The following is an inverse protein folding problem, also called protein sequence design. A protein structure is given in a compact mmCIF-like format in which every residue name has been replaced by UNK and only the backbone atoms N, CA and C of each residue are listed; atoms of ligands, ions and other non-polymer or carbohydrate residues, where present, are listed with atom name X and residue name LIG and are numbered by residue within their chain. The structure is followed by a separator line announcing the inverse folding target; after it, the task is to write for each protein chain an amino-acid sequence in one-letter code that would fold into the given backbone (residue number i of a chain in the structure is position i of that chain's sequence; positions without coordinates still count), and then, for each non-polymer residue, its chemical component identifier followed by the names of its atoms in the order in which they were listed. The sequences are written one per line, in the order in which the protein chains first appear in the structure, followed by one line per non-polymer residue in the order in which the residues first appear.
data_IF_825821749503
#
_entry.id   IF_825821749503
#
_cell.length_a   1.000
_cell.length_b   1.000
_cell.length_c   1.000
_cell.angle_alpha   90.00
_cell.angle_beta   90.00
_cell.angle_gamma   90.00
#
_symmetry.space_group_name_H-M   'P 1'
#
loop_
_entity.id
_entity.type
_entity.pdbx_description
1 polymer ?
#
# COMPACT_ATOMS: atom_id res chain seq x y z
N UNK A 1 49.57 -51.52 -24.15
CA UNK A 1 49.43 -50.10 -23.47
C UNK A 1 47.98 -49.91 -24.50
N UNK A 2 47.02 -49.49 -23.86
CA UNK A 2 45.96 -49.42 -24.71
C UNK A 2 45.14 -48.37 -24.39
N UNK A 3 44.72 -47.43 -24.82
CA UNK A 3 44.51 -45.74 -24.91
C UNK A 3 43.17 -45.84 -24.64
N UNK A 4 43.73 -44.69 -23.36
CA UNK A 4 42.34 -43.96 -22.77
C UNK A 4 41.20 -43.26 -24.07
N UNK A 5 40.28 -43.45 -23.40
CA UNK A 5 38.76 -43.45 -23.96
C UNK A 5 38.20 -41.81 -23.94
N UNK A 6 38.29 -40.71 -24.47
CA UNK A 6 37.27 -39.74 -24.39
C UNK A 6 36.33 -39.65 -23.59
N UNK A 7 35.45 -39.03 -23.37
CA UNK A 7 33.94 -39.22 -22.48
C UNK A 7 33.80 -37.84 -22.08
N UNK A 8 32.77 -36.74 -23.17
CA UNK A 8 32.27 -35.50 -22.97
C UNK A 8 30.97 -35.54 -22.61
N UNK A 9 31.12 -35.33 -21.54
CA UNK A 9 29.31 -34.97 -20.67
C UNK A 9 29.29 -33.54 -20.54
N UNK A 10 28.23 -33.31 -21.62
CA UNK A 10 27.49 -32.39 -22.24
C UNK A 10 26.31 -32.61 -21.83
N UNK A 11 25.62 -32.05 -20.60
CA UNK A 11 24.68 -31.66 -19.38
C UNK A 11 23.71 -30.78 -20.04
N UNK A 12 23.10 -30.34 -20.79
CA UNK A 12 22.40 -28.93 -20.90
C UNK A 12 20.76 -29.69 -20.45
N UNK A 13 20.58 -29.64 -19.64
CA UNK A 13 19.26 -29.68 -18.75
C UNK A 13 19.08 -28.10 -18.22
N UNK A 14 18.53 -27.02 -19.13
CA UNK A 14 17.82 -25.67 -18.90
C UNK A 14 16.48 -26.31 -18.73
N UNK A 15 16.46 -26.73 -17.64
CA UNK A 15 14.53 -26.81 -17.60
C UNK A 15 14.30 -24.91 -17.13
N UNK A 16 13.50 -24.22 -18.04
CA UNK A 16 12.53 -23.50 -18.33
C UNK A 16 11.00 -23.57 -17.43
N UNK A 17 11.44 -23.29 -15.93
CA UNK A 17 10.12 -23.38 -15.64
C UNK A 17 9.43 -22.16 -16.01
N UNK A 18 8.65 -22.26 -16.99
CA UNK A 18 7.52 -21.25 -17.31
C UNK A 18 6.71 -21.28 -16.01
N UNK A 19 6.79 -20.73 -14.75
CA UNK A 19 5.94 -20.22 -13.67
C UNK A 19 4.96 -19.18 -14.79
N UNK A 20 3.81 -19.85 -14.76
CA UNK A 20 2.90 -18.63 -15.38
C UNK A 20 2.52 -17.59 -14.59
N UNK A 21 3.21 -16.76 -14.71
CA UNK A 21 3.46 -15.06 -14.23
C UNK A 21 1.81 -14.83 -14.09
N UNK A 22 1.51 -14.35 -13.16
CA UNK A 22 0.48 -13.55 -12.91
C UNK A 22 0.30 -12.40 -13.39
N UNK A 23 -0.60 -11.88 -14.07
CA UNK A 23 -0.35 -10.06 -14.90
C UNK A 23 0.11 -9.18 -13.71
N UNK A 24 1.20 -8.36 -14.40
CA UNK A 24 1.37 -7.23 -13.51
C UNK A 24 0.05 -6.36 -12.80
N UNK A 25 0.25 -6.11 -11.90
CA UNK A 25 -0.79 -5.28 -11.11
C UNK A 25 -1.48 -3.59 -11.86
N UNK A 26 -2.14 -3.16 -12.33
CA UNK A 26 -2.81 -2.35 -12.08
C UNK A 26 -2.64 -1.28 -11.74
N UNK A 27 -1.18 -0.44 -11.73
CA UNK A 27 -0.70 0.62 -11.04
C UNK A 27 -1.87 1.90 -10.87
N UNK A 28 -2.28 2.17 -11.90
CA UNK A 28 -3.38 3.71 -12.27
C UNK A 28 -4.55 3.11 -11.32
N UNK A 29 -4.94 1.69 -11.29
CA UNK A 29 -5.89 1.59 -10.20
C UNK A 29 -5.43 1.44 -8.73
N UNK A 30 -4.80 1.18 -8.35
CA UNK A 30 -3.95 1.39 -7.18
C UNK A 30 -4.32 3.05 -6.96
N UNK A 31 -3.62 3.65 -7.62
CA UNK A 31 -3.27 4.98 -7.11
C UNK A 31 -4.52 5.70 -6.90
N UNK A 32 -5.60 5.37 -7.78
CA UNK A 32 -7.20 5.85 -7.45
C UNK A 32 -7.46 5.63 -6.28
N UNK A 33 -7.28 3.95 -5.72
CA UNK A 33 -7.91 3.78 -4.13
C UNK A 33 -7.19 4.57 -2.95
N UNK A 34 -5.46 4.84 -3.40
CA UNK A 34 -4.84 5.72 -2.45
C UNK A 34 -5.14 7.14 -2.23
N UNK A 35 -5.61 7.45 -3.89
CA UNK A 35 -6.44 9.32 -3.40
C UNK A 35 -7.19 9.49 -2.97
N UNK A 36 -8.50 8.14 -3.27
CA UNK A 36 -9.62 8.19 -2.71
C UNK A 36 -9.50 7.88 -1.14
N UNK A 37 -8.54 6.88 -0.83
CA UNK A 37 -8.10 6.65 0.90
C UNK A 37 -8.02 8.28 1.53
N UNK A 38 -6.56 8.97 0.58
CA UNK A 38 -6.47 10.57 0.96
C UNK A 38 -7.54 10.85 1.56
N UNK A 39 -8.65 11.13 0.64
CA UNK A 39 -9.84 11.99 0.23
C UNK A 39 -10.49 11.95 2.15
N UNK A 40 -11.01 10.20 1.52
CA UNK A 40 -11.76 9.90 2.80
C UNK A 40 -11.12 10.68 4.57
N UNK A 41 -9.31 10.11 4.44
CA UNK A 41 -8.73 10.56 5.59
C UNK A 41 -8.88 12.14 5.67
N UNK A 42 -8.94 12.77 4.75
CA UNK A 42 -8.73 14.28 5.32
C UNK A 42 -10.16 14.62 5.50
N UNK A 43 -11.63 14.37 4.99
CA UNK A 43 -12.46 14.66 5.59
C UNK A 43 -13.36 13.71 6.92
N UNK A 44 -12.54 13.23 7.16
CA UNK A 44 -12.90 12.51 8.14
C UNK A 44 -11.96 12.63 9.38
N UNK A 45 -10.83 12.55 9.84
CA UNK A 45 -9.82 13.41 10.33
C UNK A 45 -9.51 14.76 10.42
N UNK A 46 -9.41 15.28 9.44
CA UNK A 46 -8.76 16.63 9.18
C UNK A 46 -9.92 17.69 9.78
N UNK A 47 -9.84 18.69 10.73
CA UNK A 47 -10.54 18.95 11.29
C UNK A 47 -11.03 20.68 10.30
N UNK A 48 -10.06 20.73 9.52
CA UNK A 48 -10.35 21.69 8.31
C UNK A 48 -11.40 21.69 7.48
N UNK A 49 -11.22 19.98 7.10
CA UNK A 49 -11.77 19.52 5.89
C UNK A 49 -13.32 19.10 6.67
N UNK A 50 -13.44 18.79 7.65
CA UNK A 50 -14.64 18.34 8.83
C UNK A 50 -15.70 20.10 8.67
N UNK A 51 -14.94 20.95 8.70
CA UNK A 51 -15.90 22.09 9.37
C UNK A 51 -16.58 22.82 7.84
N UNK A 52 -15.98 22.13 6.60
CA UNK A 52 -16.50 22.94 5.14
C UNK A 52 -16.84 21.44 4.66
N UNK A 53 -16.76 20.44 4.21
CA UNK A 53 -17.11 19.40 3.27
C UNK A 53 -17.45 17.74 4.48
N UNK A 54 -17.61 18.24 5.67
CA UNK A 54 -18.04 16.82 6.32
C UNK A 54 -19.10 15.70 5.59
N UNK A 55 -18.97 14.84 4.99
CA UNK A 55 -19.45 13.69 4.86
C UNK A 55 -20.42 13.22 5.75
N UNK A 56 -21.68 12.56 5.42
CA UNK A 56 -22.14 11.77 6.61
C UNK A 56 -21.17 10.65 6.86
N UNK A 57 -21.20 10.46 8.24
CA UNK A 57 -20.75 9.07 8.47
C UNK A 57 -20.70 7.54 8.20
N UNK A 58 -22.02 8.07 7.75
CA UNK A 58 -22.53 6.58 6.80
C UNK A 58 -21.99 6.53 5.39
N UNK A 59 -22.17 7.66 4.71
CA UNK A 59 -20.88 7.64 3.23
C UNK A 59 -20.01 7.91 3.23
N UNK A 60 -18.64 8.34 4.20
CA UNK A 60 -17.74 7.94 4.81
C UNK A 60 -17.30 6.43 4.99
N UNK A 61 -18.07 5.72 5.62
CA UNK A 61 -18.27 3.78 5.88
C UNK A 61 -18.56 3.33 4.34
N UNK A 62 -19.89 3.74 3.70
CA UNK A 62 -19.33 3.31 2.55
C UNK A 62 -18.55 3.10 1.63
N UNK A 63 -18.09 4.58 1.48
CA UNK A 63 -16.80 4.55 0.82
C UNK A 63 -15.62 3.90 1.12
N UNK A 64 -15.32 3.65 2.11
CA UNK A 64 -14.04 3.05 3.02
C UNK A 64 -14.05 1.70 2.64
N UNK A 65 -15.74 0.70 2.88
CA UNK A 65 -15.82 -0.51 2.62
C UNK A 65 -16.11 -0.84 1.38
N UNK A 66 -16.28 0.26 0.32
CA UNK A 66 -16.04 -0.10 -1.08
C UNK A 66 -14.46 -0.17 -1.23
N UNK A 67 -13.74 0.51 -1.27
CA UNK A 67 -12.59 0.51 -1.35
C UNK A 67 -11.47 -0.75 -0.53
N UNK A 68 -12.15 -1.32 0.58
CA UNK A 68 -11.91 -2.53 1.25
C UNK A 68 -11.92 -3.79 0.43
N UNK A 69 -13.27 -3.68 -0.06
CA UNK A 69 -13.61 -4.79 -1.33
C UNK A 69 -12.50 -4.58 -2.81
N UNK A 70 -12.43 -3.37 -2.82
CA UNK A 70 -11.70 -3.14 -4.59
C UNK A 70 -10.46 -3.93 -3.58
N UNK A 71 -9.38 -3.60 -2.58
CA UNK A 71 -8.78 -3.71 -2.70
C UNK A 71 -8.24 -5.29 -2.37
N UNK A 72 -9.32 -5.93 -2.01
CA UNK A 72 -9.10 -7.21 -1.72
C UNK A 72 -9.10 -8.27 -2.51
N UNK A 73 -10.15 -8.02 -4.36
CA UNK A 73 -9.98 -8.58 -4.95
C UNK A 73 -8.51 -8.17 -5.63
N UNK A 74 -8.01 -6.66 -5.48
CA UNK A 74 -6.95 -6.43 -6.39
C UNK A 74 -5.77 -7.08 -6.00
N UNK A 75 -5.37 -7.23 -5.00
CA UNK A 75 -4.29 -8.27 -3.98
C UNK A 75 -4.72 -9.92 -4.10
N UNK A 76 -5.49 -10.19 -4.19
CA UNK A 76 -6.22 -11.29 -4.78
C UNK A 76 -5.94 -11.91 -6.60
N UNK A 77 -5.77 -11.12 -7.11
CA UNK A 77 -5.64 -11.18 -8.46
C UNK A 77 -4.04 -11.21 -8.70
N UNK A 78 -3.32 -10.56 -7.66
CA UNK A 78 -1.44 -10.57 -7.49
C UNK A 78 -0.89 -10.88 -6.34
N UNK A 79 -1.14 -12.40 -6.16
CA UNK A 79 -0.54 -13.25 -5.27
C UNK A 79 1.03 -13.30 -5.09
N UNK A 80 1.58 -13.04 -6.26
CA UNK A 80 2.92 -13.76 -6.27
C UNK A 80 3.55 -12.20 -7.16
N UNK A 81 3.36 -11.25 -6.11
CA UNK A 81 3.85 -9.83 -6.97
C UNK A 81 4.76 -9.05 -6.27
N UNK A 82 6.00 -9.13 -6.49
CA UNK A 82 6.85 -8.40 -5.57
C UNK A 82 7.02 -6.74 -6.02
N UNK A 83 6.14 -6.98 -4.81
CA UNK A 83 5.48 -5.37 -3.92
C UNK A 83 7.24 -4.30 -3.96
N UNK A 84 8.19 -5.13 -3.32
CA UNK A 84 8.89 -4.77 -2.54
C UNK A 84 10.05 -4.45 -3.69
N UNK A 85 10.18 -5.65 -4.73
CA UNK A 85 11.26 -5.49 -5.79
C UNK A 85 11.18 -4.53 -6.72
N UNK A 86 9.47 -4.27 -6.69
CA UNK A 86 9.15 -2.88 -7.95
C UNK A 86 9.16 -1.76 -7.06
N UNK A 87 9.82 -1.58 -5.93
CA UNK A 87 9.27 -0.31 -5.07
C UNK A 87 8.23 -0.16 -4.47
N UNK A 88 6.90 -0.61 -4.83
CA UNK A 88 5.50 -0.49 -4.49
C UNK A 88 4.90 -0.71 -3.18
N UNK A 89 6.14 -1.70 -2.43
CA UNK A 89 5.43 -1.52 -0.90
C UNK A 89 5.10 -0.84 0.21
N UNK A 90 5.90 0.73 -0.24
CA UNK A 90 5.77 1.90 0.70
C UNK A 90 4.55 2.16 0.08
N UNK A 91 3.78 2.10 -0.70
CA UNK A 91 1.99 2.95 -0.98
C UNK A 91 1.27 1.74 -0.10
N UNK A 92 1.57 0.40 -0.55
CA UNK A 92 0.82 -0.38 0.32
C UNK A 92 1.30 0.01 1.69
N UNK A 93 1.97 0.42 2.52
CA UNK A 93 1.71 0.44 3.74
C UNK A 93 1.01 2.06 3.91
N UNK A 94 1.25 2.87 2.89
CA UNK A 94 0.43 4.25 3.28
C UNK A 94 -1.03 3.71 3.03
N UNK A 95 -1.25 3.05 2.01
CA UNK A 95 -3.06 2.82 2.09
C UNK A 95 -3.19 1.86 3.86
N UNK A 96 -2.32 0.84 4.18
CA UNK A 96 -2.52 0.27 5.39
C UNK A 96 -3.25 1.62 6.34
N UNK A 97 -1.93 2.31 6.56
CA UNK A 97 -1.74 3.44 7.56
C UNK A 97 -3.26 4.60 7.49
N UNK A 98 -3.62 5.26 6.00
CA UNK A 98 -4.44 5.44 5.82
C UNK A 98 -6.30 4.54 6.11
N UNK A 99 -6.29 3.77 5.55
CA UNK A 99 -7.17 3.19 6.30
C UNK A 99 -7.42 2.63 7.90
N UNK A 100 -6.29 2.49 7.90
CA UNK A 100 -6.57 2.20 9.80
C UNK A 100 -6.95 3.66 10.23
N UNK A 101 -6.38 4.75 10.34
CA UNK A 101 -6.44 5.74 10.86
C UNK A 101 -8.02 6.15 10.50
N UNK A 102 -8.49 6.06 9.50
CA UNK A 102 -10.10 6.48 9.19
C UNK A 102 -11.03 5.38 9.86
N UNK A 103 -10.54 4.23 10.42
CA UNK A 103 -11.25 2.77 10.61
C UNK A 103 -11.33 3.25 11.88
N UNK A 104 -10.56 3.84 12.95
CA UNK A 104 -10.17 4.21 14.46
C UNK A 104 -11.07 5.77 14.09
N UNK A 105 -11.14 6.52 13.30
CA UNK A 105 -11.96 7.96 12.99
C UNK A 105 -13.23 7.84 13.32
N UNK A 106 -13.66 6.94 12.54
CA UNK A 106 -15.14 6.15 12.23
C UNK A 106 -15.64 5.28 13.34
N UNK A 107 -14.69 5.08 14.40
CA UNK A 107 -14.58 3.70 15.37
C UNK A 107 -15.06 2.00 15.00
N UNK A 108 -15.00 2.18 13.99
CA UNK A 108 -15.19 0.83 12.60
C UNK A 108 -13.56 -0.18 13.67
N UNK A 109 -14.50 -1.15 13.74
CA UNK A 109 -13.18 -2.65 14.05
C UNK A 109 -12.43 -2.64 12.54
N UNK A 110 -11.29 -3.29 12.90
CA UNK A 110 -10.24 -3.58 11.96
C UNK A 110 -10.68 -4.68 10.86
N UNK A 111 -10.73 -4.19 9.32
CA UNK A 111 -11.86 -5.09 8.29
C UNK A 111 -10.00 -5.86 7.98
N UNK A 112 -9.77 -7.35 8.41
CA UNK A 112 -8.83 -7.86 7.62
C UNK A 112 -8.84 -7.75 6.14
N UNK A 113 -8.24 -6.66 5.51
CA UNK A 113 -7.20 -6.60 3.59
C UNK A 113 -6.28 -7.91 3.53
N UNK A 114 -6.34 -8.79 2.72
CA UNK A 114 -5.60 -9.67 2.15
C UNK A 114 -4.09 -8.78 1.82
N UNK A 115 -3.69 -7.91 2.62
CA UNK A 115 -2.15 -7.14 2.21
C UNK A 115 -1.16 -7.90 1.87
N UNK A 116 -0.51 -7.72 1.36
CA UNK A 116 1.27 -8.63 1.00
C UNK A 116 1.86 -8.22 2.05
N UNK A 117 2.67 -9.41 2.31
CA UNK A 117 3.74 -9.36 3.47
C UNK A 117 4.83 -8.08 3.25
N UNK A 118 5.42 -7.54 3.60
CA UNK A 118 7.00 -7.10 3.78
C UNK A 118 7.93 -8.32 4.00
N UNK A 119 8.87 -8.53 2.92
CA UNK A 119 10.12 -9.54 3.37
C UNK A 119 10.81 -8.12 3.88
N UNK A 120 11.19 -7.96 4.82
CA UNK A 120 12.21 -7.02 5.45
C UNK A 120 12.53 -7.26 6.67
N UNK A 121 13.88 -7.09 7.39
CA UNK A 121 15.04 -7.20 8.09
C UNK A 121 14.25 -5.77 9.47
N UNK A 122 13.90 -6.74 10.62
CA UNK A 122 13.14 -5.69 11.67
C UNK A 122 13.55 -4.54 11.54
N UNK A 123 14.58 -3.27 11.74
CA UNK A 123 14.56 -2.31 11.23
C UNK A 123 14.21 -1.87 10.07
N UNK A 124 14.81 -2.25 8.95
CA UNK A 124 14.37 -1.91 7.69
C UNK A 124 12.75 -1.39 7.93
N UNK A 125 11.85 -2.46 8.17
CA UNK A 125 10.77 -2.41 7.67
C UNK A 125 10.29 -1.50 9.31
N UNK A 126 10.80 -1.09 10.07
CA UNK A 126 10.59 0.01 11.26
C UNK A 126 11.00 1.33 10.20
N UNK A 127 11.68 1.50 9.40
CA UNK A 127 12.44 2.67 8.91
C UNK A 127 11.14 2.73 7.91
N UNK A 128 11.19 2.34 7.23
CA UNK A 128 9.96 1.80 5.94
C UNK A 128 8.74 2.21 6.65
N UNK A 129 8.26 1.93 7.84
CA UNK A 129 6.78 2.17 8.23
C UNK A 129 6.95 3.14 8.93
N UNK A 130 8.22 3.92 9.87
CA UNK A 130 8.10 5.91 10.07
C UNK A 130 7.87 6.36 8.58
N UNK A 131 8.54 6.21 7.55
CA UNK A 131 8.68 6.93 6.61
C UNK A 131 7.05 7.20 5.71
N UNK A 132 6.60 5.57 5.97
CA UNK A 132 4.91 5.55 5.35
C UNK A 132 4.35 6.50 6.02
N UNK A 133 4.42 6.30 7.63
CA UNK A 133 3.67 7.46 8.38
C UNK A 133 3.65 9.09 8.32
N UNK A 134 4.87 9.39 8.31
CA UNK A 134 5.61 10.46 7.91
C UNK A 134 5.03 11.61 6.65
N UNK A 135 4.42 10.61 5.62
CA UNK A 135 3.80 10.94 4.65
C UNK A 135 2.69 10.96 4.62
N UNK A 136 1.99 9.92 5.13
CA UNK A 136 0.39 9.64 5.59
C UNK A 136 0.34 10.97 6.21
N UNK A 137 0.87 11.42 7.25
CA UNK A 137 0.93 12.58 8.17
C UNK A 137 0.66 13.77 7.73
N UNK A 138 1.61 14.51 6.42
CA UNK A 138 1.87 15.08 5.63
C UNK A 138 0.50 15.47 4.62
N UNK A 139 0.02 13.73 4.29
CA UNK A 139 -1.01 14.40 2.99
C UNK A 139 -2.44 14.97 4.08
N UNK A 140 -2.27 13.85 4.48
CA UNK A 140 -3.94 13.90 5.34
C UNK A 140 -3.78 15.40 5.99
N UNK A 141 -2.69 16.26 6.66
CA UNK A 141 -2.74 16.98 7.53
C UNK A 141 -1.76 18.64 6.98
N UNK A 142 -1.26 18.27 6.10
CA UNK A 142 -0.33 19.38 5.41
C UNK A 142 -1.17 20.94 5.65
N UNK A 143 -2.25 21.17 5.37
CA UNK A 143 -2.89 22.48 5.07
C UNK A 143 -3.07 23.16 6.33
N UNK A 144 -2.79 22.22 7.39
CA UNK A 144 -3.13 22.66 9.02
C UNK A 144 -1.90 23.08 9.92
N UNK A 145 -0.62 22.66 8.88
CA UNK A 145 0.71 23.44 9.13
C UNK A 145 1.38 24.88 8.73
N UNK A 146 0.40 25.34 7.23
CA UNK A 146 0.60 26.28 6.70
C UNK A 146 -0.11 27.35 7.41
N UNK A 147 -1.36 27.02 7.70
CA UNK A 147 -2.46 28.12 8.69
C UNK A 147 -1.68 28.48 9.98
N UNK A 148 -1.34 27.50 10.81
CA UNK A 148 -0.79 27.35 12.33
C UNK A 148 0.35 28.35 12.12
N UNK A 149 1.37 27.86 11.12
CA UNK A 149 3.02 28.59 10.56
C UNK A 149 1.92 30.40 10.61
N UNK A 150 1.39 30.71 9.73
CA UNK A 150 0.61 31.81 9.31
C UNK A 150 0.52 32.60 10.56
N UNK A 151 -0.30 31.68 11.93
CA UNK A 151 -0.77 32.56 13.16
C UNK A 151 0.17 32.50 13.99
N UNK A 152 1.24 31.93 14.26
CA UNK A 152 2.18 32.09 15.54
C UNK A 152 3.78 33.25 14.62
N UNK A 153 2.58 33.65 13.43
CA UNK A 153 3.99 35.32 13.32
C UNK A 153 2.90 36.55 13.07
N UNK A 154 1.83 36.35 13.48
CA UNK A 154 0.80 37.15 13.65
C UNK A 154 0.79 38.06 15.53
#
# INVERSE_FOLDING_TARGET
MSPLRVSDSKTDSSTKNTTTSSPPPSFRKFERYFTSLVGIARQTINPVYTTTHRPSTFLAIDKLLNIQDRLDVFFAKCPDYDWVGDASYRLVLEMQILMRMVEIALALRHSKIAWPQACGSGEEAKAMQKGAYEHVEVLVFARERMRKKDMLWM
#
